data_IF_003288472120
#
_entry.id   IF_003288472120
#
_cell.length_a   1.000
_cell.length_b   1.000
_cell.length_c   1.000
_cell.angle_alpha   90.00
_cell.angle_beta   90.00
_cell.angle_gamma   90.00
#
_symmetry.space_group_name_H-M   'P 1'
#
loop_
_entity.id
_entity.type
_entity.pdbx_description
1 polymer ?
#
# COMPACT_ATOMS: atom_id res chain seq x y z
N UNK A 1 -7.22 -4.80 -27.72
CA UNK A 1 -6.00 -4.31 -27.83
C UNK A 1 -5.41 -3.01 -27.12
N UNK A 2 -6.67 -2.28 -26.76
CA UNK A 2 -6.31 -1.21 -25.41
C UNK A 2 -6.66 -1.70 -23.71
N UNK A 3 -7.22 -2.51 -23.66
CA UNK A 3 -7.34 -3.26 -22.78
C UNK A 3 -6.06 -3.87 -21.61
N UNK A 4 -5.73 -4.76 -22.68
CA UNK A 4 -4.23 -4.93 -22.67
C UNK A 4 -3.55 -4.89 -21.93
N UNK A 5 -2.94 -3.23 -22.73
CA UNK A 5 -1.97 -2.62 -22.65
C UNK A 5 -1.92 -2.20 -21.39
N UNK A 6 -2.99 -1.81 -20.77
CA UNK A 6 -3.29 -1.15 -19.47
C UNK A 6 -2.82 -1.56 -18.18
N UNK A 7 -3.64 -2.89 -18.62
CA UNK A 7 -3.32 -4.09 -17.74
C UNK A 7 -1.60 -4.29 -17.57
N UNK A 8 -0.63 -4.10 -18.41
CA UNK A 8 0.32 -4.56 -18.49
C UNK A 8 0.78 -3.40 -17.77
N UNK A 9 0.43 -1.97 -18.06
CA UNK A 9 0.72 -0.80 -17.27
C UNK A 9 0.41 -0.79 -15.61
N UNK A 10 -0.66 -1.47 -15.49
CA UNK A 10 -1.16 -1.40 -14.28
C UNK A 10 -0.20 -2.35 -13.38
N UNK A 11 0.18 -3.35 -14.00
CA UNK A 11 0.86 -4.39 -13.44
C UNK A 11 2.32 -4.20 -12.76
N UNK A 12 2.70 -3.93 -13.67
CA UNK A 12 4.78 -3.49 -14.19
C UNK A 12 4.53 -2.10 -13.33
N UNK A 13 3.56 -1.63 -12.55
CA UNK A 13 3.79 -0.28 -11.54
C UNK A 13 3.19 -0.65 -10.12
N UNK A 14 2.72 -1.61 -9.92
CA UNK A 14 2.14 -2.69 -8.50
C UNK A 14 3.39 -3.30 -7.88
N UNK A 15 3.87 -2.83 -6.94
CA UNK A 15 4.62 -3.90 -6.14
C UNK A 15 3.70 -4.75 -4.93
N UNK A 16 3.68 -6.05 -5.39
CA UNK A 16 2.98 -6.92 -4.68
C UNK A 16 4.14 -7.46 -3.44
N UNK A 17 4.15 -7.60 -2.47
CA UNK A 17 4.77 -7.89 -1.20
C UNK A 17 4.32 -9.19 -0.94
N UNK A 18 5.42 -10.43 -0.92
CA UNK A 18 5.07 -11.31 0.17
C UNK A 18 6.04 -11.50 1.37
N UNK A 19 5.61 -12.23 2.25
CA UNK A 19 5.93 -12.73 3.69
C UNK A 19 5.51 -12.08 4.85
N UNK A 20 4.19 -11.39 4.33
CA UNK A 20 2.89 -10.41 5.21
C UNK A 20 2.41 -11.15 6.06
N UNK A 21 2.27 -12.69 6.05
CA UNK A 21 1.39 -13.60 6.55
C UNK A 21 -0.10 -13.47 6.51
N UNK A 22 -0.75 -13.13 5.11
CA UNK A 22 -1.91 -12.54 4.53
C UNK A 22 -2.50 -13.69 4.28
N UNK A 23 -3.91 -13.82 4.21
CA UNK A 23 -4.64 -14.75 3.81
C UNK A 23 -5.32 -15.67 5.55
N UNK A 24 -6.23 -15.85 5.04
CA UNK A 24 -7.46 -16.79 5.93
C UNK A 24 -8.06 -18.08 5.16
N UNK A 25 -9.27 -18.06 5.82
CA UNK A 25 -10.18 -18.90 5.55
C UNK A 25 -11.05 -18.44 4.67
N UNK A 26 -11.56 -19.00 3.28
CA UNK A 26 -12.06 -18.16 2.32
C UNK A 26 -13.20 -17.79 2.93
N UNK A 27 -13.42 -16.76 2.67
CA UNK A 27 -14.76 -15.49 3.36
C UNK A 27 -15.92 -15.02 2.04
N UNK A 28 -15.70 -16.00 0.97
CA UNK A 28 -16.20 -15.37 -0.48
C UNK A 28 -15.35 -14.51 -0.85
N UNK A 29 -14.77 -13.88 -0.31
CA UNK A 29 -14.14 -12.28 -1.59
C UNK A 29 -12.46 -12.81 -1.47
N UNK A 30 -11.71 -11.68 -1.88
CA UNK A 30 -10.33 -11.72 -2.29
C UNK A 30 -10.11 -10.33 -1.98
N UNK A 31 -9.67 -9.82 -0.50
CA UNK A 31 -9.20 -8.69 -0.11
C UNK A 31 -8.12 -7.69 -0.63
N UNK A 32 -8.02 -7.20 -1.16
CA UNK A 32 -6.43 -6.67 -1.35
C UNK A 32 -6.49 -4.99 -0.69
N UNK A 33 -5.27 -4.57 -0.14
CA UNK A 33 -5.21 -3.75 0.85
C UNK A 33 -3.60 -2.72 0.28
N UNK A 34 -3.74 -1.90 -0.81
CA UNK A 34 -3.07 -1.06 -1.57
C UNK A 34 -3.32 0.51 -1.28
N UNK A 35 -1.78 0.43 -0.94
CA UNK A 35 -0.99 2.15 -0.05
C UNK A 35 -0.46 2.85 -1.27
N UNK A 36 -0.72 3.60 -1.35
CA UNK A 36 0.37 4.88 -2.90
C UNK A 36 1.32 5.48 -1.88
N UNK A 37 2.21 5.53 -2.45
CA UNK A 37 3.52 6.00 -1.98
C UNK A 37 4.15 6.98 -2.50
N UNK A 38 4.65 7.97 -2.12
CA UNK A 38 5.59 9.22 -2.95
C UNK A 38 6.40 8.80 -3.28
N UNK A 39 6.82 7.54 -3.90
CA UNK A 39 7.64 7.42 -4.64
C UNK A 39 7.47 7.91 -5.97
N UNK A 40 8.62 8.00 -6.44
CA UNK A 40 8.76 8.98 -7.82
C UNK A 40 9.21 7.96 -8.84
N UNK A 41 9.71 6.69 -8.54
CA UNK A 41 10.09 5.37 -9.25
C UNK A 41 9.50 4.53 -9.28
N UNK A 42 9.35 3.77 -10.74
CA UNK A 42 8.75 2.70 -10.82
C UNK A 42 8.74 1.55 -10.18
N UNK A 43 7.98 0.28 -10.18
CA UNK A 43 8.08 -0.47 -9.47
C UNK A 43 9.39 -1.55 -9.37
N UNK A 44 10.12 -1.13 -9.91
CA UNK A 44 11.60 -1.92 -9.97
C UNK A 44 12.79 -0.65 -9.03
N UNK A 45 12.12 -0.01 -8.90
CA UNK A 45 13.21 1.13 -8.03
C UNK A 45 13.33 2.33 -8.90
N UNK A 46 13.70 2.04 -10.44
CA UNK A 46 14.35 3.12 -10.88
C UNK A 46 13.49 4.55 -11.31
N UNK A 47 14.29 5.50 -11.38
CA UNK A 47 13.75 6.70 -11.46
C UNK A 47 12.13 6.84 -13.00
N UNK A 48 11.65 7.78 -12.80
CA UNK A 48 10.21 7.76 -14.08
C UNK A 48 11.21 8.75 -14.55
N UNK A 49 10.86 8.55 -16.05
CA UNK A 49 11.30 8.84 -17.29
C UNK A 49 10.80 10.49 -17.08
N UNK A 50 11.80 11.42 -18.12
CA UNK A 50 11.02 12.77 -18.04
C UNK A 50 9.60 12.92 -18.75
N UNK A 51 8.95 11.63 -19.62
CA UNK A 51 8.39 11.69 -19.98
C UNK A 51 6.66 11.42 -18.82
N UNK A 52 7.17 10.65 -18.36
CA UNK A 52 6.49 10.12 -17.14
C UNK A 52 5.80 11.43 -16.22
N UNK A 53 7.07 11.83 -16.27
CA UNK A 53 7.02 12.82 -14.78
C UNK A 53 6.57 14.05 -15.79
N UNK A 54 6.33 14.00 -16.84
CA UNK A 54 5.75 15.26 -17.51
C UNK A 54 4.29 15.42 -17.52
N UNK A 55 3.73 13.41 -17.50
CA UNK A 55 2.35 13.33 -17.50
C UNK A 55 1.77 13.03 -16.46
N UNK A 56 2.93 12.93 -15.30
CA UNK A 56 2.15 12.94 -14.10
C UNK A 56 1.87 14.62 -13.07
N UNK A 57 2.63 15.28 -14.21
CA UNK A 57 2.57 17.17 -13.77
C UNK A 57 1.09 17.40 -14.14
N UNK A 58 0.79 16.70 -15.90
CA UNK A 58 -0.01 17.45 -16.23
C UNK A 58 -1.98 17.01 -16.11
N UNK A 59 -1.61 15.89 -15.38
CA UNK A 59 -2.92 15.47 -14.43
C UNK A 59 -3.40 16.32 -13.49
N UNK A 60 -3.64 17.27 -13.64
CA UNK A 60 -4.39 18.33 -12.62
C UNK A 60 -5.33 17.96 -11.78
N UNK A 61 -5.53 16.63 -11.75
CA UNK A 61 -6.75 16.18 -11.14
C UNK A 61 -6.38 15.00 -10.28
N UNK A 62 -5.00 14.17 -10.45
CA UNK A 62 -4.26 13.71 -9.23
C UNK A 62 -3.74 14.19 -8.03
N UNK A 63 -4.73 14.13 -7.44
CA UNK A 63 -4.54 14.75 -5.95
C UNK A 63 -2.94 14.29 -5.55
N UNK A 64 -1.82 14.84 -5.95
CA UNK A 64 -0.62 14.38 -5.19
C UNK A 64 -0.52 13.90 -3.87
N UNK A 65 -1.72 13.77 -3.44
CA UNK A 65 -1.70 13.25 -1.89
C UNK A 65 -1.93 11.68 -1.75
N UNK A 66 -0.49 11.04 -2.07
CA UNK A 66 0.32 9.83 -2.40
C UNK A 66 -0.18 8.82 -0.79
N UNK A 67 -0.72 9.28 0.10
CA UNK A 67 -0.86 8.40 1.13
C UNK A 67 -2.11 8.26 0.70
N UNK A 68 -2.47 7.37 0.12
CA UNK A 68 -4.15 6.99 0.31
C UNK A 68 -3.99 5.28 0.13
N UNK A 69 -5.11 5.08 1.21
CA UNK A 69 -5.25 3.55 1.93
C UNK A 69 -6.48 3.08 0.85
N UNK A 70 -6.32 2.05 0.21
CA UNK A 70 -7.77 1.50 -0.73
C UNK A 70 -7.76 -0.10 -0.07
N UNK A 71 -8.89 -0.27 0.06
CA UNK A 71 -9.09 -1.55 0.47
C UNK A 71 -10.22 -2.12 -0.46
N UNK A 72 -9.59 -2.97 -1.47
CA UNK A 72 -10.67 -3.46 -2.31
C UNK A 72 -11.07 -4.81 -1.89
N UNK A 73 -12.23 -5.19 -2.34
CA UNK A 73 -13.15 -6.37 -2.22
C UNK A 73 -13.29 -6.86 -3.46
N UNK A 74 -13.28 -8.06 -4.07
CA UNK A 74 -13.12 -8.82 -5.11
C UNK A 74 -13.89 -9.98 -4.72
N UNK A 75 -15.66 -9.60 -4.59
CA UNK A 75 -16.29 -11.31 -4.14
C UNK A 75 -15.94 -12.42 -5.65
N UNK A 76 -15.92 -13.30 -4.80
CA UNK A 76 -15.54 -14.77 -5.86
C UNK A 76 -16.68 -15.24 -6.95
N UNK A 77 -17.80 -14.84 -6.50
CA UNK A 77 -18.97 -15.27 -7.06
C UNK A 77 -19.00 -14.35 -9.00
N UNK A 78 -18.18 -13.36 -8.92
CA UNK A 78 -17.73 -12.37 -10.17
C UNK A 78 -19.07 -11.14 -9.94
N UNK A 79 -19.24 -10.83 -8.63
CA UNK A 79 -19.74 -9.89 -8.56
C UNK A 79 -18.98 -8.40 -8.37
N UNK A 80 -20.11 -7.59 -8.55
CA UNK A 80 -19.13 -6.25 -8.97
C UNK A 80 -17.93 -5.58 -7.59
N UNK A 81 -16.95 -5.47 -7.56
CA UNK A 81 -15.79 -5.39 -6.67
C UNK A 81 -15.78 -4.14 -5.98
N UNK A 82 -15.94 -4.10 -4.46
CA UNK A 82 -15.90 -2.64 -3.96
C UNK A 82 -14.98 -2.37 -3.33
N UNK A 83 -14.56 -0.43 -3.23
CA UNK A 83 -13.41 -0.29 -3.17
C UNK A 83 -13.55 0.81 -1.89
N UNK A 84 -13.07 0.57 -0.94
CA UNK A 84 -12.86 1.80 0.30
C UNK A 84 -11.76 2.42 0.20
N UNK A 85 -11.65 4.10 0.15
CA UNK A 85 -10.69 4.94 0.66
C UNK A 85 -10.60 5.29 2.14
N UNK A 86 -9.32 4.92 2.69
CA UNK A 86 -9.79 5.27 4.36
C UNK A 86 -8.31 6.40 3.98
N UNK A 87 -8.93 7.50 4.44
CA UNK A 87 -7.79 8.74 4.39
C UNK A 87 -6.75 8.17 5.51
N UNK A 88 -5.51 9.18 5.19
CA UNK A 88 -4.55 8.81 5.82
C UNK A 88 -4.45 9.27 7.23
N UNK A 89 -5.49 10.18 7.10
CA UNK A 89 -5.70 11.12 9.11
C UNK A 89 -6.57 10.45 9.47
N UNK A 90 -7.23 9.19 9.12
CA UNK A 90 -7.90 8.83 10.00
C UNK A 90 -8.02 8.44 11.41
N UNK A 91 -8.53 8.75 12.56
CA UNK A 91 -8.13 8.37 13.61
C UNK A 91 -8.60 7.18 14.21
N UNK A 92 -7.85 6.10 14.56
CA UNK A 92 -7.77 5.19 15.07
C UNK A 92 -6.75 4.31 15.79
N UNK A 93 -7.60 2.84 16.50
CA UNK A 93 -6.94 2.20 17.30
C UNK A 93 -5.74 1.56 16.60
N UNK A 94 -4.38 1.63 16.82
CA UNK A 94 -3.07 1.42 15.92
C UNK A 94 -2.79 0.12 17.22
N UNK A 95 -2.42 -1.42 16.88
CA UNK A 95 -2.24 -2.35 17.64
C UNK A 95 -0.51 -1.81 17.93
N UNK A 96 -0.49 -2.06 19.62
CA UNK A 96 0.71 -1.57 20.13
C UNK A 96 1.00 -0.13 20.29
N UNK A 97 0.46 0.86 19.54
CA UNK A 97 0.93 2.52 19.61
C UNK A 97 -0.80 2.55 20.58
N UNK A 98 -2.00 2.40 20.26
CA UNK A 98 -3.50 3.28 20.93
C UNK A 98 -4.05 4.20 19.99
N UNK A 99 -4.75 5.21 19.75
CA UNK A 99 -5.66 6.06 19.59
C UNK A 99 -4.57 7.01 18.70
N UNK A 100 -4.38 6.68 17.39
CA UNK A 100 -3.29 7.51 16.17
C UNK A 100 -4.35 7.79 15.05
N UNK A 101 -3.48 8.62 14.49
CA UNK A 101 -3.84 8.62 12.83
C UNK A 101 -3.01 7.27 12.09
N UNK A 102 -4.24 6.80 10.95
CA UNK A 102 -3.59 5.52 10.64
C UNK A 102 -2.30 5.72 9.72
N UNK A 103 -1.92 6.51 9.25
CA UNK A 103 -0.68 6.35 9.26
C UNK A 103 0.88 6.36 9.84
N UNK A 104 0.51 7.35 11.08
CA UNK A 104 1.41 6.57 12.28
C UNK A 104 1.38 5.06 12.13
N UNK A 105 0.68 4.31 12.20
CA UNK A 105 0.75 2.73 12.22
C UNK A 105 1.83 2.51 11.44
N UNK A 106 2.08 2.69 10.15
CA UNK A 106 3.32 2.56 9.50
C UNK A 106 4.71 2.93 9.92
N UNK A 107 4.54 4.09 10.07
CA UNK A 107 5.90 5.01 10.45
C UNK A 107 6.59 4.89 11.76
N UNK A 108 5.27 5.11 12.65
CA UNK A 108 5.98 4.87 14.14
C UNK A 108 6.52 3.24 14.48
N UNK A 109 5.95 2.32 13.61
CA UNK A 109 6.29 1.10 13.99
C UNK A 109 7.37 0.75 13.43
N UNK A 110 7.67 1.07 12.16
CA UNK A 110 9.04 0.79 11.57
C UNK A 110 9.95 1.65 12.06
N UNK A 111 10.07 3.15 12.32
CA UNK A 111 11.16 3.73 13.17
C UNK A 111 11.18 2.87 14.63
N UNK A 112 10.43 2.50 15.54
CA UNK A 112 10.61 1.86 16.46
C UNK A 112 11.24 0.38 16.53
N UNK A 113 11.11 0.09 15.31
CA UNK A 113 11.84 -1.33 14.90
C UNK A 113 12.95 -1.55 14.85
N UNK A 114 13.28 -0.49 14.00
CA UNK A 114 14.65 -0.31 13.26
C UNK A 114 15.63 0.45 14.21
N UNK A 115 14.99 1.19 14.34
CA UNK A 115 15.81 1.40 16.40
C UNK A 115 16.17 0.38 17.20
N UNK A 116 15.36 -0.56 17.91
CA UNK A 116 15.37 -1.75 18.48
C UNK A 116 16.53 -2.69 17.88
N UNK A 117 16.20 -2.88 16.53
CA UNK A 117 17.15 -3.53 15.68
C UNK A 117 18.80 -3.03 15.72
N UNK A 118 18.95 -1.50 16.04
CA UNK A 118 20.17 -1.01 15.47
C UNK A 118 20.62 -1.14 16.84
N UNK A 119 20.16 -0.84 17.94
CA UNK A 119 20.68 -1.19 19.57
C UNK A 119 20.92 -2.38 19.57
N UNK A 120 20.39 -3.50 18.96
CA UNK A 120 20.72 -4.96 19.15
C UNK A 120 22.25 -5.14 18.40
N UNK A 121 22.14 -4.06 17.55
CA UNK A 121 23.66 -4.46 16.58
C UNK A 121 23.69 -5.25 15.45
N UNK A 122 22.27 -5.36 14.84
CA UNK A 122 22.16 -5.27 13.91
C UNK A 122 22.94 -4.41 12.29
N UNK A 123 23.41 -4.55 11.32
CA UNK A 123 23.38 -3.48 10.03
C UNK A 123 22.47 -2.93 10.11
N UNK A 124 22.31 -1.61 9.39
CA UNK A 124 21.82 -0.84 9.06
C UNK A 124 20.21 -1.04 7.97
N UNK A 125 21.20 -1.80 7.13
CA UNK A 125 19.99 -2.55 6.32
C UNK A 125 19.28 -3.07 6.36
N UNK A 126 19.62 -4.12 7.06
CA UNK A 126 18.48 -5.30 8.33
C UNK A 126 18.14 -4.36 8.95
N UNK A 127 18.50 -3.93 9.68
CA UNK A 127 17.04 -2.83 10.78
C UNK A 127 16.63 -2.13 10.03
N UNK A 128 16.56 -1.45 8.69
CA UNK A 128 15.84 -0.91 8.07
C UNK A 128 14.50 -1.95 7.36
N UNK A 129 14.69 -2.95 6.97
CA UNK A 129 14.50 -4.23 6.50
C UNK A 129 13.04 -4.54 7.09
N UNK A 130 13.84 -5.04 8.43
CA UNK A 130 12.75 -5.42 9.71
C UNK A 130 11.55 -4.16 9.93
N UNK A 131 12.19 -3.29 9.96
CA UNK A 131 11.58 -1.75 10.45
C UNK A 131 10.22 -1.84 9.24
N UNK A 132 10.64 -2.26 7.97
CA UNK A 132 9.72 -1.64 7.06
C UNK A 132 8.78 -3.18 6.68
N UNK A 133 9.06 -4.10 7.29
CA UNK A 133 8.12 -5.37 7.34
C UNK A 133 7.15 -5.40 8.36
N UNK A 134 7.29 -4.86 9.71
CA UNK A 134 6.92 -4.71 10.76
C UNK A 134 5.99 -3.22 10.45
N UNK A 135 6.29 -2.32 10.15
CA UNK A 135 5.43 -1.27 9.57
C UNK A 135 4.04 -1.19 8.94
N UNK A 136 4.28 -2.44 7.38
CA UNK A 136 3.58 -3.13 7.17
C UNK A 136 2.43 -3.89 7.72
N UNK A 137 2.97 -5.25 8.82
CA UNK A 137 2.34 -5.76 9.27
C UNK A 137 1.42 -4.86 10.14
N UNK A 138 1.72 -3.76 10.66
CA UNK A 138 1.01 -2.98 11.69
C UNK A 138 -0.36 -1.80 10.88
N UNK A 139 0.38 -1.86 10.12
CA UNK A 139 -0.68 -1.05 8.97
C UNK A 139 -1.64 -2.03 8.42
N UNK A 140 -1.62 -3.33 8.09
CA UNK A 140 -2.42 -4.21 7.55
C UNK A 140 -3.43 -4.43 8.60
N UNK A 141 -2.94 -4.41 10.47
CA UNK A 141 -3.54 -4.96 11.19
C UNK A 141 -4.76 -3.91 11.51
N UNK A 142 -4.05 -3.16 11.58
CA UNK A 142 -5.00 -1.37 12.23
C UNK A 142 -5.85 -1.39 11.08
N UNK A 143 -6.23 -2.08 9.55
CA UNK A 143 -6.86 -1.66 8.90
C UNK A 143 -8.25 -2.84 9.17
N UNK A 144 -7.34 -3.90 9.41
CA UNK A 144 -7.96 -5.08 9.36
C UNK A 144 -8.83 -4.89 10.73
N UNK A 145 -8.35 -4.40 11.64
CA UNK A 145 -9.07 -4.03 13.14
C UNK A 145 -10.62 -2.96 12.90
N UNK A 146 -10.34 -2.12 12.11
CA UNK A 146 -11.06 -0.69 11.78
C UNK A 146 -12.27 -1.47 10.85
N UNK A 147 -11.69 -2.58 9.53
CA UNK A 147 -12.54 -3.02 8.83
C UNK A 147 -13.58 -4.24 9.22
N UNK A 148 -13.11 -5.01 10.10
CA UNK A 148 -13.32 -6.67 10.21
C UNK A 148 -13.11 -7.49 9.60
N UNK A 149 -11.94 -6.51 7.79
CA UNK A 149 -11.55 -7.86 7.06
C UNK A 149 -10.25 -7.99 6.87
N UNK A 150 -10.53 -9.80 6.61
CA UNK A 150 -8.54 -10.04 6.62
C UNK A 150 -8.16 -9.64 5.04
N UNK A 151 -7.06 -9.23 5.30
CA UNK A 151 -6.34 -8.81 4.01
C UNK A 151 -5.56 -10.26 3.42
N UNK A 152 -5.95 -10.34 2.33
CA UNK A 152 -5.69 -11.40 1.39
C UNK A 152 -4.06 -11.11 0.56
N UNK A 153 -4.52 -9.98 -0.05
CA UNK A 153 -3.10 -9.55 -0.72
C UNK A 153 -2.66 -7.81 0.18
N UNK A 154 -1.44 -7.45 -0.41
CA UNK A 154 -0.90 -6.02 -0.01
C UNK A 154 -0.21 -5.92 -1.01
N UNK A 155 -0.02 -4.74 -1.48
CA UNK A 155 0.64 -4.28 -2.45
C UNK A 155 0.97 -2.77 -2.53
N UNK A 156 1.80 -1.84 -2.65
CA UNK A 156 2.15 -0.75 -2.98
C UNK A 156 2.07 0.18 -4.19
N UNK A 157 1.55 0.99 -3.74
CA UNK A 157 1.97 1.89 -5.56
C UNK A 157 2.22 3.30 -5.52
N UNK A 158 3.55 3.00 -6.33
CA UNK A 158 4.11 4.70 -6.71
C UNK A 158 3.04 5.80 -7.00
N UNK A 159 3.75 6.77 -7.27
CA UNK A 159 2.69 8.10 -8.05
C UNK A 159 1.99 7.87 -8.94
N UNK A 160 2.84 7.11 -10.67
CA UNK A 160 2.49 6.29 -11.59
C UNK A 160 1.53 5.73 -11.40
N UNK A 161 2.03 4.72 -10.58
CA UNK A 161 1.04 3.46 -10.85
C UNK A 161 -0.46 3.82 -10.30
N UNK A 162 -0.44 4.85 -9.37
CA UNK A 162 -1.72 4.79 -8.96
C UNK A 162 -2.82 6.18 -10.02
N UNK A 163 -1.99 7.00 -10.28
CA UNK A 163 -2.14 7.86 -11.81
C UNK A 163 -3.16 7.28 -12.65
N UNK A 164 -2.24 5.94 -13.17
CA UNK A 164 -2.61 4.87 -13.60
C UNK A 164 -4.15 3.92 -13.47
N UNK A 165 -4.02 3.73 -11.99
CA UNK A 165 -5.26 2.89 -11.72
C UNK A 165 -6.34 4.09 -11.28
N UNK A 166 -6.61 5.47 -11.54
CA UNK A 166 -7.74 6.38 -11.49
C UNK A 166 -7.62 6.48 -12.50
N UNK A 167 -7.26 6.66 -13.50
CA UNK A 167 -7.56 6.45 -15.18
C UNK A 167 -8.55 6.02 -15.72
N UNK A 168 -7.79 3.95 -14.82
CA UNK A 168 -8.47 2.68 -15.94
C UNK A 168 -9.93 2.61 -15.05
N UNK A 169 -10.45 3.25 -13.91
CA UNK A 169 -11.84 3.77 -13.31
C UNK A 169 -12.76 4.73 -13.82
#
# INVERSE_FOLDING_TARGET
GYAWSSVNGLTSNITQLGGLGLGGADDGATDILLVGTDSRTDAKGNPLSPEELKWLRAGDDVSTNTDTILLIRIPNDGSSATAISIPRDSYVSVPGIGMSKINAAYGTTREGTRRTAVEAGKPENEAEREGTLAGRKALIDTVADLTGVKVDHYAEVGLLGFALLTKAV
#
